data_IF_001307222940
#
_entry.id   IF_001307222940
#
_cell.length_a   1.000
_cell.length_b   1.000
_cell.length_c   1.000
_cell.angle_alpha   90.00
_cell.angle_beta   90.00
_cell.angle_gamma   90.00
#
_symmetry.space_group_name_H-M   'P 1'
#
loop_
_entity.id
_entity.type
_entity.pdbx_description
1 polymer ?
#
# COMPACT_ATOMS: atom_id res chain seq x y z
N UNK A 1 18.83 6.63 -23.10
CA UNK A 1 17.59 7.72 -22.45
C UNK A 1 16.52 6.94 -21.94
N UNK A 2 15.87 7.29 -20.76
CA UNK A 2 15.18 6.99 -19.51
C UNK A 2 14.08 6.86 -20.45
N UNK A 3 13.56 5.72 -20.74
CA UNK A 3 11.92 5.60 -21.06
C UNK A 3 10.85 6.10 -20.20
N UNK A 4 10.48 7.28 -20.25
CA UNK A 4 9.23 7.84 -19.92
C UNK A 4 8.01 6.83 -19.82
N UNK A 5 7.40 5.84 -18.90
CA UNK A 5 6.34 5.22 -19.34
C UNK A 5 5.10 6.12 -19.11
N UNK A 6 4.55 5.80 -20.07
CA UNK A 6 3.17 6.87 -20.59
C UNK A 6 2.09 6.44 -19.98
N UNK A 7 2.15 6.86 -18.76
CA UNK A 7 1.28 6.31 -17.87
C UNK A 7 -0.42 7.02 -17.88
N UNK A 8 -1.44 6.80 -18.57
CA UNK A 8 -2.41 7.17 -18.52
C UNK A 8 -3.80 7.57 -17.35
N UNK A 9 -3.74 8.64 -16.97
CA UNK A 9 -4.54 9.25 -16.17
C UNK A 9 -5.50 8.58 -16.07
N UNK A 10 -6.73 7.57 -15.11
CA UNK A 10 -7.89 7.28 -15.34
C UNK A 10 -8.29 7.83 -13.96
N UNK A 11 -9.98 8.62 -14.81
CA UNK A 11 -10.56 9.06 -13.24
C UNK A 11 -11.96 8.33 -13.04
N UNK A 12 -12.47 8.46 -11.46
CA UNK A 12 -13.53 7.35 -11.18
C UNK A 12 -14.26 8.39 -11.63
N UNK A 13 -15.80 7.60 -12.09
CA UNK A 13 -16.62 8.74 -12.39
C UNK A 13 -17.43 8.99 -10.92
N UNK A 14 -18.04 10.06 -11.18
CA UNK A 14 -18.79 10.91 -9.61
C UNK A 14 -20.09 9.98 -9.03
N UNK A 15 -19.87 9.93 -7.97
CA UNK A 15 -21.19 9.20 -7.35
C UNK A 15 -20.94 7.71 -7.59
N UNK A 16 -19.41 7.26 -7.85
CA UNK A 16 -19.72 5.85 -8.08
C UNK A 16 -18.18 5.24 -6.88
N UNK A 17 -18.77 5.04 -5.80
CA UNK A 17 -17.77 4.74 -4.65
C UNK A 17 -17.57 3.44 -4.96
N UNK A 18 -18.19 2.08 -4.89
CA UNK A 18 -17.63 0.88 -5.60
C UNK A 18 -16.60 0.55 -6.44
N UNK A 19 -16.00 1.81 -6.81
CA UNK A 19 -14.65 1.68 -7.82
C UNK A 19 -13.48 1.40 -7.24
N UNK A 20 -13.60 2.70 -5.56
CA UNK A 20 -12.56 2.90 -5.08
C UNK A 20 -12.34 2.17 -3.67
N UNK A 21 -13.35 0.44 -3.97
CA UNK A 21 -13.23 0.42 -2.53
C UNK A 21 -12.18 -0.55 -2.31
N UNK A 22 -11.01 -0.56 -3.28
CA UNK A 22 -9.59 -1.12 -3.00
C UNK A 22 -8.89 -0.03 -2.02
N UNK A 23 -9.23 1.10 -2.68
CA UNK A 23 -8.21 2.09 -1.94
C UNK A 23 -8.78 2.24 -0.14
N UNK A 24 -10.18 2.64 -0.55
CA UNK A 24 -11.29 2.52 1.06
C UNK A 24 -10.51 1.72 2.02
N UNK A 25 -10.57 0.47 1.35
CA UNK A 25 -10.20 -0.93 2.19
C UNK A 25 -8.52 -0.93 2.97
N UNK A 26 -8.08 -0.84 1.90
CA UNK A 26 -6.48 -0.82 2.42
C UNK A 26 -6.45 1.05 3.32
N UNK A 27 -6.69 1.72 2.68
CA UNK A 27 -7.00 3.04 3.95
C UNK A 27 -7.03 2.82 5.34
N UNK A 28 -8.53 2.23 5.04
CA UNK A 28 -9.26 1.41 6.70
C UNK A 28 -8.23 0.57 7.55
N UNK A 29 -7.47 -0.38 6.52
CA UNK A 29 -6.38 -1.44 7.09
C UNK A 29 -5.63 -0.69 7.87
N UNK A 30 -4.92 0.49 7.41
CA UNK A 30 -3.76 1.49 7.30
C UNK A 30 -4.29 2.16 8.95
N UNK A 31 -5.21 2.67 8.55
CA UNK A 31 -6.01 3.39 10.13
C UNK A 31 -6.33 2.67 11.18
N UNK A 32 -6.34 1.26 11.01
CA UNK A 32 -7.08 0.68 12.39
C UNK A 32 -5.65 -0.12 12.64
N UNK A 33 -4.52 -0.46 11.63
CA UNK A 33 -3.81 -1.61 12.34
C UNK A 33 -2.52 -0.37 12.52
N UNK A 34 -2.16 0.87 11.78
CA UNK A 34 -1.19 1.44 12.08
C UNK A 34 -1.43 2.86 12.97
N UNK A 35 -1.64 3.62 12.18
CA UNK A 35 -2.33 4.97 12.60
C UNK A 35 -2.95 5.02 14.12
N UNK A 36 -4.27 4.03 14.34
CA UNK A 36 -4.50 4.22 15.75
C UNK A 36 -4.47 3.06 16.22
N UNK A 37 -3.32 2.17 15.86
CA UNK A 37 -2.92 0.87 16.47
C UNK A 37 -2.19 1.86 18.00
N UNK A 38 -1.39 2.34 17.77
CA UNK A 38 -0.40 3.08 18.87
C UNK A 38 -0.53 4.65 18.71
N UNK A 39 -0.04 5.38 20.13
CA UNK A 39 0.18 6.81 20.24
C UNK A 39 1.79 6.96 19.27
N UNK A 40 2.33 8.37 18.82
CA UNK A 40 3.18 8.57 18.25
C UNK A 40 3.75 9.49 19.32
N UNK A 41 5.02 9.70 19.16
CA UNK A 41 5.55 10.53 20.18
C UNK A 41 6.37 11.87 18.68
N UNK A 42 6.57 11.22 17.10
CA UNK A 42 6.57 12.05 16.20
C UNK A 42 6.21 11.87 15.34
N UNK A 43 5.80 13.11 13.90
CA UNK A 43 5.56 12.43 13.04
C UNK A 43 6.65 11.50 11.92
N UNK A 44 8.05 11.91 12.13
CA UNK A 44 9.32 11.48 11.53
C UNK A 44 9.54 9.72 12.31
N UNK A 45 8.74 9.50 14.01
CA UNK A 45 8.88 8.09 13.99
C UNK A 45 7.84 7.30 13.02
N UNK A 46 6.57 8.08 13.42
CA UNK A 46 5.46 7.59 12.54
C UNK A 46 5.78 7.09 10.55
N UNK A 47 6.45 8.20 9.95
CA UNK A 47 6.82 7.82 8.98
C UNK A 47 7.89 6.99 8.64
N UNK A 48 9.13 6.59 9.53
CA UNK A 48 9.95 5.29 9.93
C UNK A 48 9.58 4.33 9.59
N UNK A 49 8.46 3.94 10.84
CA UNK A 49 7.33 3.35 11.28
C UNK A 49 6.54 2.18 10.09
N UNK A 50 6.24 3.15 9.16
CA UNK A 50 5.21 3.07 8.61
C UNK A 50 6.05 2.00 7.31
N UNK A 51 7.04 2.11 6.94
CA UNK A 51 7.57 1.67 6.39
C UNK A 51 7.93 0.39 6.12
N UNK A 52 8.39 -0.23 7.73
CA UNK A 52 8.23 -1.41 8.39
C UNK A 52 6.73 -1.98 8.28
N UNK A 53 5.61 -1.66 8.00
CA UNK A 53 4.11 -1.52 8.48
C UNK A 53 3.49 -2.14 7.01
N UNK A 54 4.12 -1.17 5.52
CA UNK A 54 4.07 -1.56 4.36
C UNK A 54 4.86 -2.86 3.88
N UNK A 55 6.06 -3.07 4.23
CA UNK A 55 6.35 -4.43 4.37
C UNK A 55 5.75 -5.49 4.77
N UNK A 56 5.05 -5.07 5.83
CA UNK A 56 4.45 -6.77 6.80
C UNK A 56 3.23 -6.59 5.92
N UNK A 57 2.24 -5.80 5.55
CA UNK A 57 1.15 -5.56 5.03
C UNK A 57 0.95 -6.16 3.61
N UNK A 58 2.17 -6.34 2.81
CA UNK A 58 2.25 -6.13 1.12
C UNK A 58 2.98 -8.04 1.32
N UNK A 59 3.86 -8.37 2.41
CA UNK A 59 4.46 -9.78 2.39
C UNK A 59 4.35 -10.41 3.23
N UNK A 60 3.90 -10.27 4.41
CA UNK A 60 3.36 -11.19 5.35
C UNK A 60 2.66 -11.20 5.95
N UNK A 61 1.33 -10.07 6.11
CA UNK A 61 0.00 -10.37 6.62
C UNK A 61 -0.76 -11.22 5.84
N UNK A 62 -1.36 -12.14 6.46
CA UNK A 62 -2.57 -13.21 5.67
C UNK A 62 -3.41 -12.70 5.53
N UNK A 63 -4.32 -12.47 4.08
CA UNK A 63 -5.17 -12.15 3.73
C UNK A 63 -6.41 -13.49 3.54
N UNK A 64 -7.63 -13.79 4.12
CA UNK A 64 -8.68 -14.13 3.49
C UNK A 64 -8.98 -14.40 2.15
N UNK A 65 -9.19 -13.23 1.60
CA UNK A 65 -9.60 -13.21 0.09
C UNK A 65 -8.75 -13.74 -0.85
N UNK A 66 -7.12 -14.51 -0.39
CA UNK A 66 -5.66 -15.24 -0.85
C UNK A 66 -5.82 -16.17 -0.28
N UNK A 67 -6.55 -17.08 0.32
CA UNK A 67 -6.36 -18.22 1.08
C UNK A 67 -5.16 -18.13 2.03
N UNK A 68 -5.04 -16.62 2.42
CA UNK A 68 -4.29 -16.70 4.11
C UNK A 68 -2.59 -16.22 3.08
N UNK A 69 -2.82 -16.09 2.56
CA UNK A 69 -1.57 -15.80 1.31
C UNK A 69 -1.28 -14.13 1.58
N UNK A 70 -0.07 -13.93 1.45
CA UNK A 70 0.14 -12.33 1.60
C UNK A 70 -0.62 -11.35 0.21
N UNK A 71 -0.90 -9.98 -0.06
CA UNK A 71 -1.24 -9.83 -1.61
C UNK A 71 -0.16 -9.64 -2.33
N UNK A 72 1.14 -9.77 -2.13
CA UNK A 72 2.23 -10.03 -3.07
C UNK A 72 2.36 -11.35 -3.62
N UNK A 73 1.72 -12.47 -3.14
CA UNK A 73 1.84 -13.47 -3.75
C UNK A 73 0.64 -13.45 -4.82
N UNK A 74 0.46 -12.76 -5.35
CA UNK A 74 -0.54 -12.79 -6.55
C UNK A 74 0.05 -11.83 -7.79
N UNK A 75 1.33 -11.56 -7.27
CA UNK A 75 2.01 -10.71 -8.39
C UNK A 75 2.80 -11.66 -9.35
N UNK A 76 2.60 -11.84 -10.38
CA UNK A 76 3.64 -12.37 -11.37
C UNK A 76 5.10 -12.47 -11.42
N UNK A 77 5.38 -11.05 -11.18
CA UNK A 77 6.54 -10.32 -10.72
C UNK A 77 6.81 -9.43 -9.75
N UNK A 78 8.07 -9.48 -8.83
CA UNK A 78 8.27 -8.80 -8.13
C UNK A 78 8.24 -7.31 -8.24
N UNK A 79 7.26 -6.58 -7.68
CA UNK A 79 7.21 -5.20 -7.65
C UNK A 79 8.16 -4.82 -6.61
N UNK A 80 9.44 -4.55 -6.74
CA UNK A 80 10.42 -3.99 -6.25
C UNK A 80 10.43 -2.45 -6.93
N UNK A 81 9.03 -1.33 -6.64
CA UNK A 81 9.10 0.16 -7.09
C UNK A 81 9.48 0.97 -5.67
N UNK A 82 10.05 0.20 -4.75
CA UNK A 82 10.54 1.21 -3.73
C UNK A 82 11.97 1.73 -4.39
N UNK A 83 11.46 3.17 -4.72
CA UNK A 83 12.88 3.95 -5.66
C UNK A 83 13.72 4.27 -4.72
N UNK A 84 15.13 3.23 -4.38
CA UNK A 84 16.40 3.83 -3.84
C UNK A 84 16.70 4.66 -4.24
N UNK A 85 16.27 5.66 -3.64
CA UNK A 85 17.22 7.17 -3.48
C UNK A 85 18.12 7.01 -3.79
N UNK A 86 18.73 6.86 -5.09
CA UNK A 86 20.68 7.02 -5.46
C UNK A 86 20.94 8.39 -5.25
N UNK A 87 21.90 8.70 -4.10
CA UNK A 87 22.74 9.34 -3.36
C UNK A 87 23.38 10.21 -4.97
#
# INVERSE_FOLDING_TARGET
MQQTPASKHQRIKPYTPRHNGKVERYQRILAEEFLYARDWNSEAERATALTGWKIHHNYHRAHTAVSDQPPASRLHHGVTNVQTLNT
#
